data_IF_949666860932
#
_entry.id   IF_949666860932
#
_cell.length_a   1.000
_cell.length_b   1.000
_cell.length_c   1.000
_cell.angle_alpha   90.00
_cell.angle_beta   90.00
_cell.angle_gamma   90.00
#
_symmetry.space_group_name_H-M   'P 1'
#
loop_
_entity.id
_entity.type
_entity.pdbx_description
1 polymer ?
#
# COMPACT_ATOMS: atom_id res chain seq x y z
N UNK A 1 -3.08 39.28 -14.87
CA UNK A 1 -1.46 38.55 -15.19
C UNK A 1 -2.20 37.21 -14.69
N UNK A 2 -2.21 36.08 -15.56
CA UNK A 2 -2.41 35.06 -15.30
C UNK A 2 -1.24 34.44 -15.12
N UNK A 3 -0.99 34.18 -13.48
CA UNK A 3 0.21 33.36 -13.33
C UNK A 3 -0.42 31.68 -13.56
N UNK A 4 0.02 30.79 -14.58
CA UNK A 4 -0.10 29.67 -14.76
C UNK A 4 -0.06 29.18 -13.26
N UNK A 5 -1.57 28.49 -13.01
CA UNK A 5 -1.39 27.43 -11.97
C UNK A 5 -1.34 26.11 -12.53
N UNK A 6 -0.35 25.67 -11.90
CA UNK A 6 0.30 24.06 -12.00
C UNK A 6 0.04 24.27 -10.22
N UNK A 7 -1.05 23.61 -10.04
CA UNK A 7 -1.66 23.35 -8.51
C UNK A 7 -0.63 21.70 -8.91
N UNK A 8 0.25 21.50 -7.56
CA UNK A 8 0.66 20.65 -7.57
C UNK A 8 -0.48 19.77 -6.67
N UNK A 9 -1.31 19.01 -7.37
CA UNK A 9 -2.30 18.12 -6.81
C UNK A 9 -1.08 17.16 -5.90
N UNK A 10 -1.42 17.44 -4.43
CA UNK A 10 -0.62 16.77 -3.68
C UNK A 10 -1.34 15.13 -3.51
N UNK A 11 -1.34 14.40 -4.38
CA UNK A 11 -1.85 12.93 -4.43
C UNK A 11 -1.68 12.47 -3.22
N UNK A 12 -2.87 12.86 -1.85
CA UNK A 12 -2.88 11.86 -0.91
C UNK A 12 -2.81 10.10 -1.39
N UNK A 13 -1.64 9.55 -0.97
CA UNK A 13 -1.57 8.30 -0.97
C UNK A 13 -2.79 7.26 0.04
N UNK A 14 -3.49 6.67 -0.67
CA UNK A 14 -4.05 5.70 -0.01
C UNK A 14 -3.24 5.17 1.05
N UNK A 15 -2.40 4.07 0.57
CA UNK A 15 -1.63 2.91 1.44
C UNK A 15 -0.41 3.16 1.41
N UNK A 16 0.51 3.44 2.47
CA UNK A 16 1.72 2.85 2.84
C UNK A 16 2.14 1.86 3.06
N UNK A 17 3.10 0.91 2.68
CA UNK A 17 3.33 -0.35 3.79
C UNK A 17 4.82 -0.30 3.65
N UNK A 18 5.10 -1.19 4.75
CA UNK A 18 6.35 -1.57 5.03
C UNK A 18 6.68 -3.23 5.54
N UNK A 19 7.24 -3.80 4.72
CA UNK A 19 6.70 -5.63 4.78
C UNK A 19 8.19 -6.12 4.40
N UNK A 20 8.82 -6.98 5.04
CA UNK A 20 9.97 -7.48 4.78
C UNK A 20 10.25 -8.74 4.02
N UNK A 21 11.19 -8.53 2.94
CA UNK A 21 10.87 -10.05 2.25
C UNK A 21 11.40 -11.22 2.64
N UNK A 22 11.22 -12.49 1.82
CA UNK A 22 12.06 -13.17 2.24
C UNK A 22 13.67 -13.35 2.44
N UNK A 23 14.37 -13.21 2.24
CA UNK A 23 15.89 -12.98 2.72
C UNK A 23 16.36 -11.58 3.48
N UNK A 24 14.60 -11.26 4.29
CA UNK A 24 15.33 -10.25 5.53
C UNK A 24 15.48 -8.84 4.64
N UNK A 25 15.06 -8.61 4.10
CA UNK A 25 14.75 -7.13 3.32
C UNK A 25 14.04 -6.48 3.42
N UNK A 26 13.82 -5.28 4.04
CA UNK A 26 12.74 -4.53 4.00
C UNK A 26 12.69 -3.68 3.05
N UNK A 27 11.37 -3.42 2.77
CA UNK A 27 10.72 -2.77 1.48
C UNK A 27 9.72 -1.71 1.65
N UNK A 28 9.45 -0.90 1.21
CA UNK A 28 8.94 0.17 1.20
C UNK A 28 7.91 0.87 0.19
N UNK A 29 6.88 0.76 -0.03
CA UNK A 29 6.05 0.79 -1.04
C UNK A 29 4.78 1.69 -0.68
N UNK A 30 4.72 2.84 -1.64
CA UNK A 30 3.24 3.30 -1.50
C UNK A 30 2.52 3.08 -2.61
N UNK A 31 1.06 3.21 -2.64
CA UNK A 31 0.11 3.43 -4.00
C UNK A 31 -0.93 4.73 -3.72
N UNK A 32 -0.45 4.79 -4.60
CA UNK A 32 -1.80 5.96 -5.37
C UNK A 32 -3.49 5.81 -4.68
N UNK A 33 -3.90 4.48 -4.75
CA UNK A 33 -5.02 4.20 -4.47
C UNK A 33 -5.13 2.82 -3.79
N UNK A 34 -5.71 2.32 -3.12
CA UNK A 34 -5.93 0.85 -1.90
C UNK A 34 -6.24 -0.25 -3.61
N UNK A 35 -7.12 0.72 -4.59
CA UNK A 35 -7.22 -0.34 -5.46
C UNK A 35 -5.52 -0.95 -6.50
N UNK A 36 -4.76 0.07 -6.47
CA UNK A 36 -3.55 -0.06 -7.37
C UNK A 36 -3.01 -1.69 -6.30
N UNK A 37 -2.88 -1.26 -5.17
CA UNK A 37 -2.37 -2.28 -4.68
C UNK A 37 -3.21 -3.74 -4.82
N UNK A 38 -4.95 -3.71 -4.81
CA UNK A 38 -5.20 -5.14 -5.05
C UNK A 38 -5.01 -5.39 -6.56
N UNK A 39 -5.29 -4.24 -7.13
CA UNK A 39 -4.62 -5.05 -8.68
C UNK A 39 -3.09 -5.56 -8.88
N UNK A 40 -2.47 -4.90 -8.10
CA UNK A 40 -1.27 -5.50 -7.93
C UNK A 40 -1.14 -7.00 -7.56
N UNK A 41 -1.72 -7.19 -6.83
CA UNK A 41 -1.31 -8.56 -5.43
C UNK A 41 -2.17 -9.50 -6.41
N UNK A 42 -3.41 -9.13 -7.31
CA UNK A 42 -4.11 -9.89 -7.95
C UNK A 42 -3.52 -10.23 -9.18
N UNK A 43 -2.50 -9.49 -9.53
CA UNK A 43 -1.79 -9.64 -11.13
C UNK A 43 -1.37 -10.62 -11.16
N UNK A 44 -1.46 -11.25 -11.74
CA UNK A 44 -0.64 -12.69 -12.76
C UNK A 44 0.80 -12.56 -13.06
N UNK A 45 1.51 -11.14 -12.97
CA UNK A 45 2.43 -10.54 -13.23
C UNK A 45 3.61 -10.50 -11.72
N UNK A 46 3.24 -10.79 -10.88
CA UNK A 46 4.24 -11.26 -9.57
C UNK A 46 4.84 -12.73 -9.14
N UNK A 47 6.47 -12.10 -9.91
CA UNK A 47 7.13 -13.62 -10.08
C UNK A 47 7.22 -13.96 -8.57
N UNK A 48 6.89 -13.58 -7.21
CA UNK A 48 7.27 -13.93 -6.23
C UNK A 48 5.90 -14.23 -5.04
N UNK A 49 5.32 -14.90 -4.32
CA UNK A 49 4.47 -15.02 -3.82
C UNK A 49 4.41 -14.54 -2.54
N UNK A 50 4.27 -13.00 -2.82
CA UNK A 50 4.62 -11.93 -1.71
C UNK A 50 3.81 -11.75 -0.37
N UNK A 51 2.34 -12.89 -0.81
CA UNK A 51 1.44 -12.84 -0.23
C UNK A 51 1.41 -12.87 1.22
N UNK A 52 2.53 -13.75 1.84
CA UNK A 52 3.71 -14.52 3.40
C UNK A 52 4.01 -13.52 3.31
N UNK A 53 4.89 -12.12 3.13
CA UNK A 53 5.76 -11.54 3.42
C UNK A 53 5.03 -10.52 4.89
N UNK A 54 6.26 -10.51 5.48
CA UNK A 54 5.66 -10.17 7.43
C UNK A 54 5.53 -8.72 6.78
N UNK A 55 4.23 -8.08 7.30
CA UNK A 55 4.63 -6.39 7.22
C UNK A 55 4.82 -6.00 8.59
N UNK A 56 5.82 -4.97 8.66
CA UNK A 56 6.24 -4.75 9.17
C UNK A 56 5.15 -3.14 10.13
N UNK A 57 4.70 -2.52 8.76
CA UNK A 57 3.80 -1.60 9.47
C UNK A 57 3.11 -1.44 8.06
N UNK A 58 1.69 -0.64 8.37
CA UNK A 58 0.83 0.29 7.15
C UNK A 58 0.62 1.33 7.77
N UNK A 59 0.04 2.00 6.61
CA UNK A 59 -0.34 3.20 6.83
C UNK A 59 -1.72 3.61 5.97
N UNK A 60 -3.05 3.72 6.63
CA UNK A 60 -4.13 3.85 5.04
C UNK A 60 -4.29 5.70 5.58
N UNK A 61 -5.03 6.56 4.17
CA UNK A 61 -5.04 7.55 3.46
C UNK A 61 -4.13 8.57 4.60
N UNK A 62 -3.04 8.68 4.49
CA UNK A 62 -2.53 9.27 5.50
C UNK A 62 -2.82 9.35 6.68
N UNK A 63 -3.42 9.13 7.28
CA UNK A 63 -3.97 8.56 8.92
C UNK A 63 -3.10 7.81 9.49
N UNK A 64 -2.11 8.69 10.33
CA UNK A 64 -1.36 7.89 11.18
C UNK A 64 -2.28 6.78 12.57
N UNK A 65 -3.58 7.30 12.53
CA UNK A 65 -4.19 6.74 13.68
C UNK A 65 -5.00 5.58 12.92
N UNK A 66 -5.36 4.93 11.63
CA UNK A 66 -5.44 3.71 11.30
C UNK A 66 -3.88 3.30 10.38
N UNK A 67 -2.97 3.21 11.51
CA UNK A 67 -2.39 2.42 11.47
C UNK A 67 -2.18 1.34 12.30
N UNK A 68 -1.95 -0.44 11.85
CA UNK A 68 -1.90 -1.45 12.28
C UNK A 68 -0.02 -1.83 12.43
N UNK A 69 -0.08 -2.73 12.91
CA UNK A 69 1.63 -3.26 13.47
C UNK A 69 1.15 -4.60 13.03
N UNK A 70 1.80 -5.25 12.54
CA UNK A 70 2.16 -6.66 12.06
C UNK A 70 1.37 -7.22 11.15
N UNK A 71 0.91 -8.64 10.87
CA UNK A 71 0.19 -9.51 10.10
C UNK A 71 1.02 -9.96 8.31
N UNK A 72 0.47 -10.36 8.14
CA UNK A 72 0.96 -10.83 6.19
C UNK A 72 0.58 -9.84 5.26
N UNK A 73 1.08 -9.82 4.11
CA UNK A 73 0.26 -8.92 2.93
C UNK A 73 -0.96 -9.71 2.40
N UNK A 74 -1.20 -10.64 2.81
CA UNK A 74 -2.34 -11.50 2.25
C UNK A 74 -3.47 -10.79 3.59
N UNK A 75 -3.13 -10.87 4.67
CA UNK A 75 -4.23 -10.33 5.87
C UNK A 75 -4.34 -8.76 5.61
N UNK A 76 -3.36 -8.12 5.10
CA UNK A 76 -3.60 -6.23 4.36
C UNK A 76 -4.61 -6.24 2.97
N UNK A 77 -4.32 -7.82 2.24
CA UNK A 77 -5.34 -7.17 0.78
C UNK A 77 -6.39 -7.82 1.11
N UNK A 78 -7.04 -8.53 2.13
CA UNK A 78 -8.19 -9.09 2.72
C UNK A 78 -8.74 -8.00 3.28
N UNK A 79 -7.92 -7.16 4.22
CA UNK A 79 -8.51 -5.93 4.72
C UNK A 79 -8.79 -4.76 3.45
N UNK A 80 -8.03 -4.74 2.58
CA UNK A 80 -8.10 -3.64 1.79
C UNK A 80 -9.35 -3.86 0.80
N UNK A 81 -9.62 -5.03 0.49
CA UNK A 81 -11.01 -5.70 -0.40
C UNK A 81 -12.53 -5.08 0.90
N UNK A 82 -11.99 -5.55 1.95
CA UNK A 82 -13.10 -5.32 2.58
C UNK A 82 -13.72 -3.90 2.93
N UNK A 83 -12.42 -2.59 2.73
CA UNK A 83 -12.87 -1.36 2.71
C UNK A 83 -13.58 -0.84 1.15
N UNK A 84 -13.09 -1.83 -0.13
CA UNK A 84 -13.80 -1.05 -1.25
C UNK A 84 -15.14 -1.80 -1.48
N UNK A 85 -15.44 -2.66 -0.52
CA UNK A 85 -16.82 -3.91 -0.76
C UNK A 85 -17.99 -3.07 -0.48
#
# INVERSE_FOLDING_TARGET
MILSGEVEVLYMKDLWIKYKNENGKIINREYDTIMDFIDEMESDNIDIPMLDYEIISYIFFENRLNSEYGGTIEGLLEHCKEIVQ
#
